data_IF_194888944642
#
_entry.id   IF_194888944642
#
_cell.length_a   1.000
_cell.length_b   1.000
_cell.length_c   1.000
_cell.angle_alpha   90.00
_cell.angle_beta   90.00
_cell.angle_gamma   90.00
#
_symmetry.space_group_name_H-M   'P 1'
#
loop_
_entity.id
_entity.type
_entity.pdbx_description
1 polymer ?
#
# COMPACT_ATOMS: atom_id res chain seq x y z
N UNK A 1 -26.28 3.16 -10.74
CA UNK A 1 -25.13 3.71 -9.73
C UNK A 1 -24.72 2.65 -8.46
N UNK A 2 -25.80 2.28 -7.66
CA UNK A 2 -25.45 0.80 -6.65
C UNK A 2 -24.81 0.13 -6.45
N UNK A 3 -25.05 -0.91 -7.68
CA UNK A 3 -24.35 -2.40 -8.44
C UNK A 3 -22.55 -1.90 -8.80
N UNK A 4 -22.30 -0.71 -8.73
CA UNK A 4 -21.26 -0.30 -9.42
C UNK A 4 -19.99 -0.49 -7.58
N UNK A 5 -20.77 0.27 -6.76
CA UNK A 5 -19.97 0.65 -5.72
C UNK A 5 -19.67 -0.29 -4.88
N UNK A 6 -20.75 -1.73 -4.92
CA UNK A 6 -21.16 -2.96 -4.50
C UNK A 6 -19.79 -3.59 -4.89
N UNK A 7 -19.51 -3.61 -6.35
CA UNK A 7 -18.82 -4.35 -7.10
C UNK A 7 -17.51 -4.35 -6.54
N UNK A 8 -16.69 -2.52 -6.53
CA UNK A 8 -15.86 -2.06 -6.04
C UNK A 8 -15.94 -2.63 -4.80
N UNK A 9 -16.10 -2.40 -4.04
CA UNK A 9 -16.02 -3.12 -2.45
C UNK A 9 -15.49 -4.73 -2.42
N UNK A 10 -16.73 -5.13 -2.53
CA UNK A 10 -16.13 -6.77 -3.01
C UNK A 10 -14.48 -7.13 -3.54
N UNK A 11 -14.66 -6.47 -4.33
CA UNK A 11 -13.38 -6.51 -5.09
C UNK A 11 -12.28 -6.24 -4.48
N UNK A 12 -11.98 -4.77 -3.50
CA UNK A 12 -11.19 -4.45 -2.37
C UNK A 12 -11.02 -5.41 -1.79
N UNK A 13 -12.44 -5.99 -0.82
CA UNK A 13 -12.63 -6.59 0.20
C UNK A 13 -11.69 -7.74 -0.10
N UNK A 14 -11.71 -8.61 -1.30
CA UNK A 14 -10.52 -9.98 -1.63
C UNK A 14 -9.99 -9.52 -1.83
N UNK A 15 -9.14 -8.44 -2.48
CA UNK A 15 -7.93 -8.00 -2.90
C UNK A 15 -7.31 -8.04 -1.35
N UNK A 16 -8.08 -7.09 -0.49
CA UNK A 16 -7.11 -7.37 1.16
C UNK A 16 -7.25 -8.30 1.74
N UNK A 17 -8.23 -9.60 1.45
CA UNK A 17 -7.75 -10.84 2.07
C UNK A 17 -6.65 -11.97 1.53
N UNK A 18 -6.79 -10.82 0.37
CA UNK A 18 -5.49 -12.07 -0.70
C UNK A 18 -3.89 -11.52 -0.27
N UNK A 19 -4.29 -10.01 0.20
CA UNK A 19 -2.89 -9.38 0.83
C UNK A 19 -2.36 -10.76 2.04
N UNK A 20 -3.32 -10.31 2.80
CA UNK A 20 -3.48 -10.52 4.94
C UNK A 20 -2.74 -12.02 4.25
N UNK A 21 -3.16 -12.96 3.27
CA UNK A 21 -3.20 -14.89 3.25
C UNK A 21 -1.28 -14.39 2.20
N UNK A 22 -0.79 -13.35 1.99
CA UNK A 22 -0.06 -13.45 1.03
C UNK A 22 -0.35 -14.44 -0.31
N UNK A 23 -1.65 -14.51 -0.85
CA UNK A 23 -1.89 -15.41 -1.61
C UNK A 23 -1.58 -14.05 -3.27
N UNK A 24 -0.75 -13.90 -4.37
CA UNK A 24 -0.52 -13.74 -5.70
C UNK A 24 -0.03 -12.20 -4.89
N UNK A 25 0.69 -11.89 -4.04
CA UNK A 25 1.46 -11.15 -3.14
C UNK A 25 2.55 -11.34 -4.20
N UNK A 26 3.51 -10.22 -5.36
CA UNK A 26 4.31 -10.30 -6.20
C UNK A 26 5.34 -9.24 -5.77
N UNK A 27 4.93 -8.41 -4.82
CA UNK A 27 5.95 -7.26 -3.96
C UNK A 27 5.99 -7.49 -2.68
N UNK A 28 7.30 -7.36 -2.12
CA UNK A 28 7.81 -7.15 -0.60
C UNK A 28 7.90 -5.61 -0.69
N UNK A 29 7.42 -5.00 -0.28
CA UNK A 29 8.22 -3.56 0.72
C UNK A 29 8.88 -3.62 1.77
N UNK A 30 9.99 -2.77 2.27
CA UNK A 30 10.66 -3.18 3.46
C UNK A 30 11.35 -2.14 3.78
N UNK A 31 10.77 -1.63 4.62
CA UNK A 31 11.51 -0.48 5.63
C UNK A 31 12.05 -1.33 6.81
N UNK A 32 13.34 -0.70 6.57
CA UNK A 32 14.13 -1.27 7.84
C UNK A 32 14.22 -2.45 8.06
N UNK A 33 13.23 -3.48 9.46
CA UNK A 33 13.76 -4.85 9.39
C UNK A 33 12.08 -5.34 9.68
N UNK A 34 11.01 -4.74 9.20
CA UNK A 34 9.76 -4.94 8.47
C UNK A 34 9.30 -5.09 7.14
N UNK A 35 8.44 -6.10 7.20
CA UNK A 35 8.16 -6.24 5.29
C UNK A 35 6.92 -6.76 5.58
N UNK A 36 6.44 -5.87 3.92
CA UNK A 36 4.67 -5.56 4.03
C UNK A 36 4.53 -6.67 2.60
N UNK A 37 3.99 -7.50 2.64
CA UNK A 37 3.68 -8.00 1.35
C UNK A 37 2.30 -7.16 0.43
N UNK A 38 2.70 -7.39 -0.81
CA UNK A 38 1.25 -6.72 -1.03
C UNK A 38 1.37 -6.90 -2.81
N UNK A 39 0.32 -6.61 -3.71
CA UNK A 39 0.34 -6.81 -5.37
C UNK A 39 0.80 -5.54 -5.55
N UNK A 40 1.47 -5.80 -6.55
CA UNK A 40 2.73 -4.75 -7.57
C UNK A 40 1.48 -3.75 -8.28
N UNK A 41 0.19 -4.72 -8.88
CA UNK A 41 -0.76 -3.61 -9.81
C UNK A 41 -2.00 -2.67 -8.71
N UNK A 42 -1.82 -3.37 -7.70
CA UNK A 42 -2.61 -2.57 -6.85
C UNK A 42 -2.16 -1.49 -5.75
N UNK A 43 -0.89 -1.38 -5.73
CA UNK A 43 0.30 -0.47 -6.13
C UNK A 43 0.20 0.98 -6.52
N UNK A 44 0.46 0.09 -7.96
CA UNK A 44 0.76 0.48 -9.20
C UNK A 44 -0.43 1.84 -9.84
N UNK A 45 -1.54 0.93 -9.28
CA UNK A 45 -2.52 2.10 -9.26
C UNK A 45 -3.10 3.32 -8.67
N UNK A 46 -2.34 2.81 -7.33
CA UNK A 46 -2.36 4.03 -6.18
C UNK A 46 -1.29 5.30 -6.73
N UNK A 47 -0.56 4.67 -6.73
CA UNK A 47 0.47 5.82 -7.23
C UNK A 47 1.81 5.22 -8.10
N UNK A 48 2.20 7.06 -8.82
CA UNK A 48 3.15 7.24 -9.42
C UNK A 48 4.98 6.82 -9.15
N UNK A 49 5.04 6.60 -7.83
CA UNK A 49 6.04 6.17 -7.61
C UNK A 49 6.09 4.58 -7.31
N UNK A 50 5.26 4.01 -6.71
CA UNK A 50 5.31 2.56 -7.53
C UNK A 50 5.24 1.84 -8.97
N UNK A 51 3.96 2.68 -9.33
CA UNK A 51 4.26 2.39 -11.06
C UNK A 51 5.44 2.79 -11.22
N UNK A 52 6.25 3.71 -11.06
CA UNK A 52 8.03 3.74 -11.87
C UNK A 52 9.02 2.81 -11.54
N UNK A 53 8.23 2.23 -10.22
CA UNK A 53 9.74 1.06 -9.25
C UNK A 53 8.87 -0.67 -9.95
N UNK A 54 7.62 -0.41 -10.72
CA UNK A 54 7.57 -1.53 -11.73
C UNK A 54 8.32 -1.80 -12.77
N UNK A 55 8.61 -0.67 -13.35
CA UNK A 55 9.47 -0.49 -14.41
C UNK A 55 11.38 -1.58 -14.17
N UNK A 56 11.48 -1.32 -13.12
CA UNK A 56 13.15 -1.88 -12.48
C UNK A 56 12.64 -3.40 -12.31
N UNK A 57 11.33 -4.18 -12.57
CA UNK A 57 11.28 -5.65 -12.60
C UNK A 57 12.06 -6.18 -11.18
N UNK A 58 11.91 -5.62 -10.13
CA UNK A 58 11.97 -6.20 -8.92
C UNK A 58 11.13 -6.20 -8.34
N UNK A 59 11.15 -7.51 -7.03
CA UNK A 59 9.65 -8.06 -6.42
C UNK A 59 10.24 -7.53 -4.81
N UNK A 60 11.17 -6.91 -4.96
CA UNK A 60 11.80 -6.32 -3.21
C UNK A 60 11.99 -4.67 -3.44
N UNK A 61 10.88 -4.01 -2.68
CA UNK A 61 11.52 -2.48 -2.59
C UNK A 61 11.76 -2.08 -1.53
N UNK A 62 12.78 -0.98 -1.54
CA UNK A 62 13.41 -0.77 -0.23
C UNK A 62 12.81 0.52 -0.07
N UNK A 63 12.18 1.63 1.23
CA UNK A 63 11.69 2.34 1.50
C UNK A 63 12.74 2.62 2.43
N UNK A 64 13.15 4.39 2.66
CA UNK A 64 14.04 4.50 3.41
C UNK A 64 13.41 4.42 5.00
N UNK A 65 13.71 4.61 5.87
CA UNK A 65 13.16 4.33 7.05
C UNK A 65 13.38 6.01 7.69
N UNK A 66 14.19 6.60 7.43
CA UNK A 66 14.32 8.35 7.68
C UNK A 66 13.32 8.80 7.42
N UNK A 67 12.60 8.57 5.69
CA UNK A 67 11.50 9.48 5.44
C UNK A 67 10.41 9.18 5.85
N UNK A 68 9.74 7.58 5.86
CA UNK A 68 8.92 7.29 5.98
C UNK A 68 8.27 5.92 7.03
N UNK A 69 7.95 6.57 7.93
CA UNK A 69 7.78 5.99 9.50
C UNK A 69 7.07 4.53 8.84
N UNK A 70 7.21 3.34 9.43
CA UNK A 70 6.78 2.34 9.54
C UNK A 70 5.25 1.76 9.87
N UNK A 71 4.95 2.35 10.66
CA UNK A 71 3.02 2.74 10.71
C UNK A 71 2.42 3.52 10.09
N UNK A 72 3.12 4.94 9.44
CA UNK A 72 2.46 5.38 8.28
C UNK A 72 2.43 4.88 7.28
N UNK A 73 3.50 3.57 7.05
CA UNK A 73 3.56 2.90 5.74
C UNK A 73 2.43 1.94 5.92
N UNK A 74 1.83 1.38 7.11
CA UNK A 74 1.25 0.37 7.25
C UNK A 74 -0.22 0.98 7.09
N UNK A 75 -0.20 1.99 7.83
CA UNK A 75 -1.67 2.67 7.81
C UNK A 75 -1.91 3.33 5.95
N UNK A 76 -1.11 3.63 5.22
CA UNK A 76 -1.19 3.78 4.35
C UNK A 76 -1.53 2.39 3.17
N UNK A 77 -0.59 1.50 3.78
CA UNK A 77 -1.25 0.40 2.99
C UNK A 77 -2.73 -0.19 3.61
N UNK A 78 -3.40 -0.22 4.10
CA UNK A 78 -4.19 -1.04 5.21
C UNK A 78 -5.28 0.07 4.46
N UNK A 79 -4.72 1.70 4.06
CA UNK A 79 -5.81 2.90 3.59
C UNK A 79 -6.04 1.90 2.17
N UNK A 80 -4.83 1.73 1.28
CA UNK A 80 -4.96 1.14 -0.08
C UNK A 80 -5.99 0.19 -0.58
N UNK A 81 -6.01 -0.38 0.43
CA UNK A 81 -6.89 -2.21 0.29
C UNK A 81 -8.15 -1.94 1.36
N UNK A 82 -8.39 -1.22 1.63
CA UNK A 82 -9.69 -0.54 2.78
C UNK A 82 -10.52 0.44 2.39
N UNK A 83 -9.79 1.18 1.82
CA UNK A 83 -10.66 2.52 1.26
C UNK A 83 -10.50 3.63 2.53
N UNK A 84 -10.23 2.97 3.88
CA UNK A 84 -10.42 3.64 5.08
C UNK A 84 -9.07 3.93 5.81
N UNK A 85 -8.84 5.75 5.95
CA UNK A 85 -8.18 5.57 6.72
C UNK A 85 -8.57 6.27 8.57
N UNK A 86 -7.73 5.99 9.36
CA UNK A 86 -7.88 5.75 10.35
C UNK A 86 -6.53 6.48 10.98
N UNK A 87 -6.88 8.27 11.17
CA UNK A 87 -5.99 9.44 11.09
C UNK A 87 -5.86 9.60 12.76
N UNK A 88 -5.66 8.56 13.49
CA UNK A 88 -5.55 8.67 14.96
C UNK A 88 -4.01 8.64 15.22
N UNK A 89 -3.23 9.60 15.32
CA UNK A 89 -1.98 8.85 15.12
C UNK A 89 -0.90 9.73 13.86
N UNK A 90 -1.49 10.16 12.76
CA UNK A 90 -0.81 10.16 12.12
C UNK A 90 -0.08 11.43 12.05
N UNK A 91 -0.03 12.33 13.34
CA UNK A 91 0.51 13.79 13.24
C UNK A 91 1.73 13.47 13.88
N UNK A 92 3.17 12.97 12.89
CA UNK A 92 4.37 13.23 13.45
C UNK A 92 4.97 13.07 12.06
N UNK A 93 4.53 12.25 11.20
CA UNK A 93 5.99 11.88 9.81
C UNK A 93 5.30 13.09 8.62
N UNK A 94 6.27 13.72 8.33
CA UNK A 94 5.94 14.66 7.25
C UNK A 94 5.10 14.55 6.01
N UNK A 95 3.46 15.17 6.45
CA UNK A 95 2.42 14.73 5.11
C UNK A 95 2.94 15.00 3.76
N UNK A 96 4.29 15.69 3.26
CA UNK A 96 4.46 15.58 1.92
C UNK A 96 4.84 13.82 1.47
N UNK A 97 5.51 13.26 2.05
CA UNK A 97 6.27 11.90 1.76
C UNK A 97 5.37 10.46 1.29
N UNK A 98 3.81 10.88 1.74
CA UNK A 98 3.00 9.92 1.92
C UNK A 98 2.08 10.12 0.73
N UNK A 99 2.04 11.57 0.62
CA UNK A 99 1.32 12.09 -0.67
C UNK A 99 1.98 11.46 -2.25
N UNK A 100 3.21 11.49 -1.70
CA UNK A 100 4.26 11.36 -3.41
C UNK A 100 4.69 9.65 -3.41
N UNK A 101 4.43 8.67 -2.50
CA UNK A 101 4.57 7.31 -2.33
C UNK A 101 3.24 6.69 -3.45
#
# INVERSE_FOLDING_TARGET
>A
LVLQDQHCMQLLDQLNKQRENGFLCDCTVVIGQLQFKAHRNVLAAFSGYFRAVYALESRVVFLDQSQISTEGFHKLLDFIYTGNINIDGLVSCGSSCLMGL
#
